data_IF_894449577194
#
_entry.id   IF_894449577194
#
_cell.length_a   1.000
_cell.length_b   1.000
_cell.length_c   1.000
_cell.angle_alpha   90.00
_cell.angle_beta   90.00
_cell.angle_gamma   90.00
#
_symmetry.space_group_name_H-M   'P 1'
#
loop_
_entity.id
_entity.type
_entity.pdbx_description
1 polymer ?
#
# COMPACT_ATOMS: atom_id res chain seq x y z
N UNK A 1 2.31 -2.17 -7.70
CA UNK A 1 3.48 -0.92 -7.09
C UNK A 1 4.73 -1.27 -6.53
N UNK A 2 5.85 -1.16 -7.23
CA UNK A 2 7.37 -2.01 -6.44
C UNK A 2 8.05 -0.64 -6.90
N UNK A 3 8.54 0.10 -6.25
CA UNK A 3 9.52 1.25 -6.39
C UNK A 3 10.82 1.19 -6.00
N UNK A 4 11.70 0.54 -6.79
CA UNK A 4 13.02 0.27 -6.46
C UNK A 4 14.16 1.37 -6.18
N UNK A 5 14.59 1.39 -5.13
CA UNK A 5 15.56 3.03 -4.84
C UNK A 5 17.02 1.99 -4.31
N UNK A 6 17.43 2.46 -5.41
CA UNK A 6 19.14 2.51 -5.35
C UNK A 6 19.78 2.03 -4.25
N UNK A 7 20.64 1.16 -3.51
CA UNK A 7 21.75 1.00 -2.49
C UNK A 7 20.46 0.66 -1.22
N UNK A 8 19.73 -0.33 -1.07
CA UNK A 8 20.21 -1.14 0.11
C UNK A 8 20.25 -2.52 -0.10
N UNK A 9 21.43 -2.90 0.60
CA UNK A 9 21.35 -4.75 0.75
C UNK A 9 20.37 -5.47 0.93
N UNK A 10 19.06 -6.01 0.83
CA UNK A 10 18.17 -6.20 1.58
C UNK A 10 18.67 -7.54 1.97
N UNK A 11 19.01 -7.67 3.55
CA UNK A 11 19.36 -8.77 4.29
C UNK A 11 18.00 -10.01 4.03
N UNK A 12 17.96 -10.46 2.95
CA UNK A 12 16.86 -11.63 2.91
C UNK A 12 17.46 -12.86 4.39
N UNK A 13 17.18 -12.78 5.38
CA UNK A 13 16.40 -14.22 6.07
C UNK A 13 15.59 -14.95 5.34
N UNK A 14 16.48 -16.35 4.27
CA UNK A 14 15.87 -17.10 3.74
C UNK A 14 15.62 -18.38 5.09
N UNK A 15 14.62 -18.59 5.63
CA UNK A 15 14.50 -19.47 6.05
C UNK A 15 13.21 -20.29 5.64
N UNK A 16 13.39 -21.96 5.39
CA UNK A 16 12.43 -23.02 4.72
C UNK A 16 10.99 -22.79 4.42
N UNK A 17 10.81 -21.54 5.13
CA UNK A 17 9.07 -21.18 5.76
C UNK A 17 9.04 -19.83 4.82
N UNK A 18 9.88 -19.81 3.80
CA UNK A 18 9.54 -18.20 3.18
C UNK A 18 8.28 -18.00 2.61
N UNK A 19 7.32 -17.07 3.17
CA UNK A 19 6.22 -16.71 3.01
C UNK A 19 6.30 -15.19 2.18
N UNK A 20 5.31 -15.10 1.56
CA UNK A 20 5.32 -13.84 0.36
C UNK A 20 4.70 -12.79 1.43
N UNK A 21 4.92 -11.99 1.68
CA UNK A 21 4.36 -10.35 2.51
C UNK A 21 4.57 -9.57 1.25
N UNK A 22 3.88 -9.20 0.76
CA UNK A 22 3.19 -7.49 -0.14
C UNK A 22 3.48 -7.09 0.55
N UNK A 23 4.47 -5.75 0.31
CA UNK A 23 4.70 -4.66 1.10
C UNK A 23 3.86 -3.76 -0.38
N UNK A 24 2.90 -2.66 0.42
CA UNK A 24 2.45 -2.29 -0.71
C UNK A 24 2.92 -0.75 -0.15
N UNK A 25 4.22 0.22 -1.09
CA UNK A 25 4.85 1.30 -0.26
C UNK A 25 4.37 2.51 -1.77
N UNK A 26 4.02 3.89 -1.26
CA UNK A 26 3.88 4.98 -1.89
C UNK A 26 4.95 5.78 -1.38
N UNK A 27 5.30 6.26 -3.45
CA UNK A 27 6.47 7.60 -2.39
C UNK A 27 6.14 9.25 -3.59
N UNK A 28 6.45 10.02 -2.34
CA UNK A 28 5.89 10.88 -3.02
C UNK A 28 6.90 11.85 -3.44
N UNK A 29 6.48 13.28 -3.81
CA UNK A 29 8.02 13.98 -4.71
C UNK A 29 8.91 14.84 -3.29
N UNK A 30 8.35 15.50 -2.50
CA UNK A 30 9.09 15.59 -1.09
C UNK A 30 9.40 14.24 -0.44
N UNK A 31 10.29 13.94 -0.23
CA UNK A 31 11.52 12.69 0.50
C UNK A 31 10.74 11.80 1.36
N UNK A 32 9.35 12.19 1.49
CA UNK A 32 8.59 11.27 2.91
C UNK A 32 7.99 9.99 2.13
N UNK A 33 9.16 8.67 2.62
CA UNK A 33 8.28 7.16 1.96
C UNK A 33 7.20 7.00 3.17
N UNK A 34 6.03 6.87 3.18
CA UNK A 34 5.18 6.33 3.63
C UNK A 34 5.33 4.90 4.19
N UNK A 35 5.31 4.86 5.40
CA UNK A 35 5.47 3.76 6.25
C UNK A 35 4.77 2.50 5.10
N UNK A 36 5.40 1.16 5.36
CA UNK A 36 4.66 0.10 4.77
C UNK A 36 3.10 -0.29 4.97
N UNK A 37 2.85 -0.80 4.01
CA UNK A 37 1.07 -1.55 4.18
C UNK A 37 1.63 -3.10 4.01
N UNK A 38 1.53 -3.73 5.41
CA UNK A 38 2.18 -5.24 5.24
C UNK A 38 0.26 -6.15 4.58
N UNK A 39 0.95 -6.75 3.64
CA UNK A 39 -0.38 -8.35 3.34
C UNK A 39 0.31 -9.62 3.97
N UNK A 40 -0.20 -10.15 5.02
CA UNK A 40 0.17 -11.53 4.98
C UNK A 40 -1.03 -12.44 4.87
N UNK A 41 -0.23 -13.73 4.37
CA UNK A 41 -1.05 -14.92 3.94
C UNK A 41 -1.91 -16.05 5.54
N UNK A 42 -2.25 -15.21 6.26
CA UNK A 42 -2.30 -15.76 7.87
C UNK A 42 -3.98 -15.19 7.54
N UNK A 43 -4.90 -16.18 8.78
CA UNK A 43 -6.10 -16.11 9.29
C UNK A 43 -6.59 -15.26 9.99
N UNK A 44 -5.58 -14.77 11.09
CA UNK A 44 -5.45 -13.86 11.87
C UNK A 44 -4.84 -13.02 12.20
N UNK A 45 -5.05 -11.82 12.27
CA UNK A 45 -3.99 -10.40 12.70
C UNK A 45 -3.52 -10.81 13.76
N UNK A 46 -2.14 -11.09 14.54
CA UNK A 46 -1.78 -11.35 16.09
C UNK A 46 -0.55 -10.13 15.61
N UNK A 47 -0.25 -9.52 16.95
CA UNK A 47 0.82 -8.25 16.96
C UNK A 47 1.94 -8.72 17.20
N UNK A 48 2.68 -10.18 16.72
CA UNK A 48 4.03 -10.72 16.45
C UNK A 48 4.14 -10.31 15.22
N UNK A 49 3.32 -10.23 13.80
CA UNK A 49 3.35 -10.14 12.44
C UNK A 49 4.12 -8.71 12.18
N UNK A 50 3.95 -8.01 13.22
CA UNK A 50 4.26 -6.46 13.37
C UNK A 50 5.78 -6.34 14.18
N UNK A 51 6.10 -7.52 14.63
CA UNK A 51 7.37 -7.20 15.32
C UNK A 51 8.34 -7.05 15.14
N UNK A 52 9.13 -5.58 14.85
CA UNK A 52 10.47 -5.07 13.91
C UNK A 52 9.79 -4.03 13.04
N UNK A 53 8.22 -4.16 12.67
CA UNK A 53 7.91 -3.24 11.59
C UNK A 53 8.22 -1.75 12.47
N UNK A 54 8.30 -1.23 11.08
CA UNK A 54 8.31 0.63 11.14
C UNK A 54 7.47 1.24 11.82
N UNK A 55 7.55 2.28 12.50
CA UNK A 55 6.75 2.89 13.15
C UNK A 55 5.87 3.60 12.17
N UNK A 56 4.24 3.29 12.36
CA UNK A 56 3.59 4.27 11.32
C UNK A 56 3.08 2.83 10.21
N UNK A 57 3.51 1.86 10.22
CA UNK A 57 3.24 0.84 9.78
C UNK A 57 1.79 -0.06 10.07
N UNK A 58 1.18 -0.73 8.61
CA UNK A 58 -0.18 -0.95 9.11
C UNK A 58 -0.16 -2.04 8.04
N UNK A 59 -0.93 -3.09 8.25
CA UNK A 59 -1.70 -4.35 7.23
C UNK A 59 -2.42 -5.06 7.36
N UNK A 60 -3.26 -5.92 6.88
CA UNK A 60 -3.67 -6.89 6.55
C UNK A 60 -3.47 -8.27 5.89
N UNK A 61 -4.57 -8.89 5.74
CA UNK A 61 -4.54 -10.57 6.00
C UNK A 61 -5.33 -10.82 4.38
N UNK A 62 -5.03 -11.70 3.73
CA UNK A 62 -5.66 -12.70 2.59
C UNK A 62 -5.10 -14.10 2.82
N UNK A 63 -6.09 -14.51 2.45
CA UNK A 63 -6.07 -16.27 2.42
C UNK A 63 -4.51 -16.33 1.42
N UNK A 64 -4.28 -15.53 0.03
CA UNK A 64 -3.40 -15.66 -0.72
C UNK A 64 -1.79 -15.27 -0.33
N UNK A 65 -2.13 -14.19 0.76
CA UNK A 65 -1.11 -13.10 0.79
C UNK A 65 -0.32 -11.94 -0.24
N UNK A 66 -1.56 -12.06 -1.16
CA UNK A 66 -2.13 -10.99 -2.40
C UNK A 66 -2.86 -10.27 -1.40
N UNK A 67 -2.58 -8.81 -2.25
CA UNK A 67 -3.40 -7.58 -2.07
C UNK A 67 -4.81 -8.23 -2.90
N UNK A 68 -5.97 -8.08 -2.62
CA UNK A 68 -7.68 -8.17 -2.81
C UNK A 68 -7.84 -6.61 -3.16
N UNK A 69 -9.02 -6.49 -3.67
CA UNK A 69 -9.66 -4.72 -3.28
C UNK A 69 -9.85 -4.42 -2.22
N UNK A 70 -10.71 -5.00 -1.34
CA UNK A 70 -10.52 -4.22 0.39
C UNK A 70 -9.67 -4.25 0.63
N UNK A 71 -7.86 -4.79 0.79
CA UNK A 71 -7.27 -4.49 1.37
C UNK A 71 -6.48 -3.66 0.38
N UNK A 72 -6.92 -3.00 -0.87
CA UNK A 72 -6.31 -2.10 -1.60
C UNK A 72 -6.87 -0.86 -1.02
N UNK A 73 -8.04 -1.11 -1.18
CA UNK A 73 -8.98 0.20 -0.47
C UNK A 73 -8.41 0.84 1.14
N UNK A 74 -8.21 -0.19 2.05
CA UNK A 74 -8.07 -0.15 3.18
C UNK A 74 -6.77 0.57 3.54
N UNK A 75 -5.70 -0.01 2.00
CA UNK A 75 -4.54 0.74 1.89
C UNK A 75 -4.32 2.04 1.29
N UNK A 76 -4.81 2.38 0.83
CA UNK A 76 -5.20 3.70 0.34
C UNK A 76 -5.88 4.59 1.16
N UNK A 77 -6.90 4.49 1.13
CA UNK A 77 -8.09 5.37 2.28
C UNK A 77 -7.67 5.58 3.64
N UNK A 78 -7.25 4.54 4.13
CA UNK A 78 -7.31 4.29 5.41
C UNK A 78 -5.31 4.94 5.43
N UNK A 79 -4.41 3.70 5.13
CA UNK A 79 -2.79 4.18 5.55
C UNK A 79 -2.18 5.28 4.59
N UNK A 80 -2.31 4.98 2.99
CA UNK A 80 -2.14 5.92 2.10
C UNK A 80 -2.64 7.06 3.01
N UNK A 81 -3.60 7.94 2.65
CA UNK A 81 -4.34 9.01 2.96
C UNK A 81 -3.98 9.82 4.98
N UNK A 82 -3.65 9.03 5.37
CA UNK A 82 -3.45 9.25 6.52
C UNK A 82 -1.68 9.88 6.23
N UNK A 83 -0.94 8.93 5.97
CA UNK A 83 0.47 9.49 5.71
C UNK A 83 0.93 10.18 5.09
N UNK A 84 -0.18 10.69 3.83
CA UNK A 84 -0.27 11.49 2.52
C UNK A 84 -0.79 13.10 3.07
N UNK A 85 -1.31 13.03 4.58
CA UNK A 85 -2.36 13.94 4.58
C UNK A 85 -3.50 14.47 3.52
N UNK A 86 -3.72 13.47 3.22
CA UNK A 86 -5.07 13.69 2.27
C UNK A 86 -5.96 14.04 3.26
N UNK A 87 -6.07 15.59 3.52
CA UNK A 87 -7.82 15.60 3.91
C UNK A 87 -8.69 16.19 2.82
N UNK A 88 -10.03 16.14 3.12
CA UNK A 88 -11.00 16.70 2.00
C UNK A 88 -10.65 18.17 1.77
N UNK A 89 -10.59 18.96 2.74
CA UNK A 89 -9.97 21.06 2.49
C UNK A 89 -8.55 21.22 1.82
N UNK A 90 -7.66 20.03 1.61
CA UNK A 90 -6.48 19.78 1.15
C UNK A 90 -6.96 20.64 -0.67
N UNK A 91 -6.23 21.53 -1.15
CA UNK A 91 -6.37 21.88 -2.42
C UNK A 91 -5.09 21.31 -3.05
N UNK A 92 -4.24 20.61 -2.75
CA UNK A 92 -2.87 19.99 -3.50
C UNK A 92 -3.32 18.37 -4.21
N UNK A 93 -3.52 18.44 -5.40
CA UNK A 93 -3.94 17.22 -5.97
C UNK A 93 -2.92 16.39 -5.68
N UNK A 94 -3.19 15.20 -5.68
CA UNK A 94 -2.02 13.72 -5.51
C UNK A 94 -2.50 12.85 -6.85
N UNK A 95 -1.58 12.53 -7.13
CA UNK A 95 -1.87 11.31 -8.39
C UNK A 95 -0.97 10.21 -8.13
N UNK A 96 -1.98 9.14 -7.46
CA UNK A 96 -1.59 7.83 -7.47
C UNK A 96 -1.62 7.00 -8.56
N UNK A 97 -0.48 6.67 -8.81
CA UNK A 97 0.18 5.68 -10.34
C UNK A 97 -0.13 4.14 -9.46
N UNK A 98 -1.22 3.16 -10.07
CA UNK A 98 -0.96 1.64 -10.27
C UNK A 98 -1.29 1.49 -11.16
N UNK A 99 -1.34 -0.25 -11.39
CA UNK A 99 -1.01 -0.88 -12.32
C UNK A 99 -2.38 -2.04 -12.18
N UNK A 100 -2.89 -2.38 -13.86
CA UNK A 100 -4.09 -2.74 -14.28
C UNK A 100 -4.96 -4.03 -13.60
N UNK A 101 -4.23 -4.46 -12.39
CA UNK A 101 -4.79 -5.69 -11.52
C UNK A 101 -6.61 -5.75 -11.48
N UNK A 102 -7.26 -6.17 -11.36
CA UNK A 102 -8.56 -6.64 -10.82
C UNK A 102 -8.60 -6.47 -9.45
N UNK A 103 -7.66 -6.49 -8.62
CA UNK A 103 -7.39 -6.30 -7.35
C UNK A 103 -7.87 -4.70 -7.31
N UNK A 104 -7.50 -3.97 -8.17
CA UNK A 104 -7.13 -2.57 -8.22
C UNK A 104 -8.57 -1.35 -8.46
N UNK A 105 -9.03 -2.13 -9.33
CA UNK A 105 -10.28 -1.40 -9.44
C UNK A 105 -11.30 -1.47 -8.51
N UNK A 106 -12.23 -0.30 -8.05
CA UNK A 106 -13.07 -0.07 -7.21
C UNK A 106 -13.73 0.90 -7.06
N UNK A 107 -15.13 1.22 -7.65
CA UNK A 107 -16.23 1.94 -7.39
C UNK A 107 -16.37 3.42 -5.96
N UNK A 108 -15.90 2.36 -5.40
CA UNK A 108 -15.17 3.22 -3.80
C UNK A 108 -14.56 3.63 -3.91
N UNK A 109 -13.75 3.49 -4.72
CA UNK A 109 -12.10 3.96 -4.67
C UNK A 109 -11.98 5.29 -5.64
N UNK A 110 -13.06 5.85 -6.25
CA UNK A 110 -13.22 6.37 -7.89
C UNK A 110 -13.73 7.40 -6.71
N UNK A 111 -15.08 7.23 -6.07
CA UNK A 111 -16.09 8.34 -5.31
C UNK A 111 -14.90 8.80 -4.00
N UNK A 112 -14.35 8.24 -3.10
CA UNK A 112 -13.33 8.44 -2.48
C UNK A 112 -12.53 9.37 -2.58
N UNK A 113 -11.36 9.07 -4.39
CA UNK A 113 -10.51 10.19 -4.75
C UNK A 113 -11.43 11.33 -5.40
N UNK A 114 -12.45 11.05 -5.63
CA UNK A 114 -13.38 13.00 -6.80
C UNK A 114 -13.14 13.73 -4.96
N UNK A 115 -13.38 13.26 -3.71
CA UNK A 115 -14.21 14.01 -2.17
C UNK A 115 -12.52 14.13 -1.65
N UNK A 116 -11.32 14.14 -2.20
CA UNK A 116 -9.57 13.91 -1.27
C UNK A 116 -8.82 14.68 -2.02
N UNK A 117 -9.68 15.43 -3.38
CA UNK A 117 -8.30 15.93 -4.30
C UNK A 117 -7.42 14.91 -4.99
N UNK A 118 -7.80 13.57 -5.27
CA UNK A 118 -7.24 12.51 -5.61
C UNK A 118 -7.35 11.86 -7.07
N UNK A 119 -6.19 12.18 -7.52
CA UNK A 119 -6.44 11.67 -9.59
C UNK A 119 -5.43 9.73 -9.44
N UNK A 120 -6.86 9.01 -9.79
CA UNK A 120 -5.97 8.08 -9.62
C UNK A 120 -5.60 7.08 -11.31
N UNK A 121 -4.46 6.96 -11.28
CA UNK A 121 -4.11 6.75 -13.07
C UNK A 121 -3.80 5.14 -12.65
N UNK A 122 -4.12 4.54 -14.07
CA UNK A 122 -4.13 3.31 -14.08
C UNK A 122 -2.81 3.17 -15.30
N UNK A 123 -1.96 2.66 -15.04
CA UNK A 123 -0.52 2.10 -16.03
C UNK A 123 -1.33 0.84 -16.55
N UNK A 124 -1.42 1.31 -18.00
CA UNK A 124 -2.10 0.14 -18.88
C UNK A 124 -0.46 -0.70 -19.28
N UNK A 125 -0.56 -2.19 -19.53
CA UNK A 125 1.05 -2.95 -19.93
C UNK A 125 0.78 -2.28 -21.55
N UNK A 126 2.27 -2.25 -21.89
CA UNK A 126 2.84 -1.88 -22.92
C UNK A 126 2.20 -3.58 -23.47
#
# INVERSE_FOLDING_TARGET
>A
MVVCGSECKPQAITSPRTRTVTIVGGQMQLEIISPPFYVFPEKRCVDQLFEGALPGSSGGMSDSGFVNRGLFETSLMGHFAKHACLDRASNKPVLVLYDEHKAHLSLTLDDWAKDHSVVLFVCQPS
#
